data_IF_915637080664
#
_entry.id   IF_915637080664
#
_cell.length_a   1.000
_cell.length_b   1.000
_cell.length_c   1.000
_cell.angle_alpha   90.00
_cell.angle_beta   90.00
_cell.angle_gamma   90.00
#
_symmetry.space_group_name_H-M   'P 1'
#
loop_
_entity.id
_entity.type
_entity.pdbx_description
1 polymer ?
#
# COMPACT_ATOMS: atom_id res chain seq x y z
N UNK A 1 19.17 1.46 -19.27
CA UNK A 1 18.22 1.67 -18.13
C UNK A 1 18.19 3.03 -17.24
N UNK A 2 16.76 3.36 -16.81
CA UNK A 2 16.61 4.48 -16.79
C UNK A 2 16.11 3.95 -15.07
N UNK A 3 16.20 5.02 -13.97
CA UNK A 3 15.62 4.84 -12.57
C UNK A 3 14.92 6.67 -12.48
N UNK A 4 13.72 6.13 -12.84
CA UNK A 4 12.73 7.15 -12.76
C UNK A 4 12.27 8.22 -11.40
N UNK A 5 12.22 7.16 -10.61
CA UNK A 5 11.78 7.59 -9.42
C UNK A 5 12.44 7.06 -8.39
N UNK A 6 12.12 7.12 -7.18
CA UNK A 6 12.56 5.58 -5.74
C UNK A 6 11.96 6.01 -4.52
N UNK A 7 11.38 5.34 -4.04
CA UNK A 7 10.11 5.91 -3.09
C UNK A 7 10.18 4.89 -1.84
N UNK A 8 10.44 5.78 -0.65
CA UNK A 8 10.19 4.71 0.76
C UNK A 8 8.74 4.39 1.50
N UNK A 9 8.35 3.28 1.42
CA UNK A 9 7.35 2.98 1.85
C UNK A 9 7.23 1.66 3.38
N UNK A 10 6.43 1.97 4.48
CA UNK A 10 6.33 1.44 5.58
C UNK A 10 5.97 -0.08 5.27
N UNK A 11 4.88 -0.30 4.39
CA UNK A 11 3.96 -0.74 3.56
C UNK A 11 3.46 -0.61 2.45
N UNK A 12 3.41 -1.69 1.84
CA UNK A 12 2.43 -1.76 0.52
C UNK A 12 1.10 -2.12 0.62
N UNK A 13 0.65 -1.48 -0.74
CA UNK A 13 -0.83 -2.35 -0.77
C UNK A 13 -1.07 -3.43 -2.33
N UNK A 14 -1.82 -4.30 -1.88
CA UNK A 14 -1.83 -5.14 -3.49
C UNK A 14 -3.02 -6.12 -3.09
N UNK A 15 -3.43 -6.67 -3.85
CA UNK A 15 -4.12 -7.76 -3.72
C UNK A 15 -3.50 -8.69 -3.00
N UNK A 16 -4.86 -9.37 -2.03
CA UNK A 16 -4.33 -10.43 -1.04
C UNK A 16 -5.43 -11.69 -2.11
N UNK A 17 -6.44 -11.89 -2.73
CA UNK A 17 -6.97 -12.26 -3.21
C UNK A 17 -7.35 -11.20 -4.96
N UNK A 18 -8.61 -12.28 -5.57
CA UNK A 18 -8.71 -11.43 -7.21
C UNK A 18 -9.24 -10.12 -7.12
N UNK A 19 -10.16 -10.17 -5.27
CA UNK A 19 -11.16 -9.39 -5.17
C UNK A 19 -10.90 -8.49 -3.99
N UNK A 20 -9.83 -8.65 -3.32
CA UNK A 20 -9.48 -7.70 -2.13
C UNK A 20 -7.96 -7.07 -2.03
N UNK A 21 -8.07 -6.56 -1.68
CA UNK A 21 -6.51 -5.92 -0.65
C UNK A 21 -6.19 -6.40 0.35
N UNK A 22 -5.11 -6.04 0.27
CA UNK A 22 -4.21 -6.67 1.73
C UNK A 22 -2.98 -5.33 1.92
N UNK A 23 -2.77 -4.99 3.11
CA UNK A 23 -0.72 -4.40 3.03
C UNK A 23 0.09 -5.32 3.22
N UNK A 24 1.19 -5.06 3.33
CA UNK A 24 2.49 -5.81 3.33
C UNK A 24 3.91 -4.95 4.10
N UNK A 25 3.94 -4.93 5.22
CA UNK A 25 5.40 -4.47 5.91
C UNK A 25 5.37 -4.82 6.77
N UNK A 26 5.66 -3.33 7.75
CA UNK A 26 5.06 -3.61 9.18
C UNK A 26 6.14 -3.04 9.88
N UNK A 27 6.23 -2.85 11.25
CA UNK A 27 7.61 -2.15 12.24
C UNK A 27 8.40 -2.08 11.87
N UNK A 28 9.25 -3.16 11.71
CA UNK A 28 10.37 -3.58 11.22
C UNK A 28 11.00 -3.28 10.26
N UNK A 29 10.39 -3.11 9.08
CA UNK A 29 10.86 -3.68 7.96
C UNK A 29 9.91 -2.23 6.97
N UNK A 30 10.63 -1.99 5.95
CA UNK A 30 10.02 -0.68 4.95
C UNK A 30 10.33 -1.26 3.27
N UNK A 31 10.09 -0.78 2.56
CA UNK A 31 9.93 -1.16 0.86
C UNK A 31 11.16 0.11 0.12
N UNK A 32 11.84 -0.18 -0.53
CA UNK A 32 12.07 0.95 -1.15
C UNK A 32 11.91 0.14 -2.97
N UNK A 33 10.84 1.14 -3.39
CA UNK A 33 10.07 1.12 -4.49
C UNK A 33 10.87 1.99 -5.52
N UNK A 34 11.56 1.42 -6.57
CA UNK A 34 11.89 2.37 -7.80
C UNK A 34 11.36 1.76 -9.04
N UNK A 35 10.94 3.17 -9.78
CA UNK A 35 10.01 2.81 -10.58
C UNK A 35 11.26 3.24 -11.68
N UNK A 36 11.33 2.13 -12.65
CA UNK A 36 12.24 1.71 -13.76
C UNK A 36 11.83 1.62 -15.23
N UNK A 37 13.05 2.02 -16.09
CA UNK A 37 12.10 1.93 -17.24
C UNK A 37 13.92 1.55 -18.08
N UNK A 38 13.75 0.33 -19.11
CA UNK A 38 14.53 -0.23 -19.92
C UNK A 38 14.16 -0.19 -21.37
N UNK A 39 15.81 -0.05 -22.10
CA UNK A 39 14.98 -0.19 -23.36
C UNK A 39 15.35 -2.03 -23.70
N UNK A 40 16.41 -2.60 -22.91
CA UNK A 40 16.40 -4.47 -23.66
C UNK A 40 16.50 -4.75 -21.97
N UNK A 41 14.81 -4.94 -21.96
CA UNK A 41 14.52 -5.85 -20.74
C UNK A 41 15.16 -7.30 -20.29
N UNK A 42 15.50 -8.18 -21.52
CA UNK A 42 16.27 -8.95 -21.54
C UNK A 42 17.81 -9.07 -20.83
N UNK A 43 18.47 -8.05 -21.17
CA UNK A 43 19.62 -7.76 -20.49
C UNK A 43 19.62 -7.61 -19.08
N UNK A 44 18.31 -6.93 -18.64
CA UNK A 44 18.06 -6.57 -17.21
C UNK A 44 16.89 -7.16 -16.54
N UNK A 45 17.07 -8.59 -16.07
CA UNK A 45 16.26 -9.35 -15.44
C UNK A 45 15.98 -8.89 -14.40
N UNK A 46 14.29 -8.73 -13.82
CA UNK A 46 14.50 -8.66 -12.42
C UNK A 46 15.04 -8.75 -11.32
N UNK A 47 15.86 -10.29 -11.69
CA UNK A 47 16.53 -10.58 -10.45
C UNK A 47 17.78 -10.28 -10.30
N UNK A 48 18.16 -9.16 -10.83
CA UNK A 48 19.92 -8.35 -11.26
C UNK A 48 19.89 -7.48 -10.30
N UNK A 49 18.62 -6.66 -9.88
CA UNK A 49 18.26 -5.62 -9.25
C UNK A 49 18.83 -5.62 -7.43
N UNK A 50 19.12 -5.04 -6.90
CA UNK A 50 19.60 -5.21 -5.58
C UNK A 50 20.08 -3.99 -4.84
N UNK A 51 19.29 -3.32 -3.54
CA UNK A 51 19.92 -2.36 -2.46
C UNK A 51 20.70 -3.00 -1.62
N UNK A 52 22.24 -2.08 -2.38
CA UNK A 52 23.35 -2.28 -1.22
C UNK A 52 23.11 -1.24 -0.06
N UNK A 53 22.89 -1.88 1.45
CA UNK A 53 22.84 -1.07 2.59
C UNK A 53 23.19 -1.28 3.52
N UNK A 54 23.87 -0.53 4.80
CA UNK A 54 24.18 -1.78 5.95
C UNK A 54 25.36 -2.77 6.25
N UNK A 55 25.70 -2.59 4.97
CA UNK A 55 26.80 -4.03 4.80
C UNK A 55 25.77 -5.21 4.10
N UNK A 56 24.38 -5.17 3.97
CA UNK A 56 23.69 -6.26 3.63
C UNK A 56 23.22 -5.94 2.05
N UNK A 57 22.99 -7.26 0.91
CA UNK A 57 22.25 -6.99 0.39
C UNK A 57 20.70 -7.02 0.40
N UNK A 58 19.68 -6.41 -0.52
CA UNK A 58 18.71 -6.65 -0.21
C UNK A 58 18.00 -6.89 -1.74
N UNK A 59 17.81 -8.32 -2.01
CA UNK A 59 17.03 -8.65 -3.75
C UNK A 59 15.55 -7.79 -3.92
N UNK A 60 15.89 -6.99 -5.30
CA UNK A 60 14.64 -6.55 -5.39
C UNK A 60 14.04 -7.70 -5.97
N UNK A 61 12.26 -7.64 -5.77
CA UNK A 61 11.68 -8.54 -6.10
C UNK A 61 10.14 -7.39 -6.76
N UNK A 62 9.72 -7.80 -7.80
CA UNK A 62 8.69 -7.65 -8.56
C UNK A 62 7.34 -8.42 -7.85
N UNK A 63 7.30 -9.05 -7.31
CA UNK A 63 5.93 -9.69 -6.28
C UNK A 63 6.10 -9.04 -4.77
N UNK A 64 4.88 -8.53 -4.80
CA UNK A 64 4.38 -8.61 -2.97
C UNK A 64 3.45 -8.67 -2.73
N UNK A 65 2.90 -10.33 -1.53
CA UNK A 65 2.41 -10.70 -1.64
C UNK A 65 1.18 -11.41 -2.04
N UNK A 66 1.76 -11.76 -3.30
CA UNK A 66 0.96 -12.86 -3.97
C UNK A 66 0.33 -12.14 -4.72
N UNK A 67 0.46 -10.06 -5.43
CA UNK A 67 -0.39 -9.75 -6.27
C UNK A 67 -0.30 -9.54 -7.53
N UNK A 68 0.30 -10.66 -7.98
CA UNK A 68 0.40 -11.06 -9.64
C UNK A 68 1.57 -9.59 -9.53
N UNK A 69 2.53 -8.91 -9.43
CA UNK A 69 3.09 -8.19 -9.90
C UNK A 69 2.45 -6.81 -9.66
N UNK A 70 1.43 -6.15 -9.27
CA UNK A 70 0.02 -4.81 -9.37
C UNK A 70 0.70 -4.46 -7.57
N UNK A 71 0.35 -3.44 -7.03
CA UNK A 71 0.62 -2.66 -6.47
C UNK A 71 -0.26 -2.06 -6.46
N UNK A 72 -1.15 -1.27 -5.83
CA UNK A 72 -2.18 0.13 -5.94
C UNK A 72 -1.23 1.88 -6.02
N UNK A 73 -0.54 2.02 -5.44
CA UNK A 73 0.13 2.94 -5.59
C UNK A 73 0.87 3.35 -6.80
N UNK A 74 1.86 2.04 -7.23
CA UNK A 74 2.86 1.92 -8.33
C UNK A 74 2.37 1.01 -10.22
N UNK A 75 0.94 0.49 -9.50
CA UNK A 75 0.64 -0.14 -10.84
C UNK A 75 1.57 -1.32 -10.54
N UNK A 76 1.71 -1.76 -12.40
CA UNK A 76 2.36 -3.19 -12.48
C UNK A 76 3.73 -3.12 -12.58
N UNK A 77 4.44 -4.28 -12.29
CA UNK A 77 6.04 -4.56 -11.66
C UNK A 77 6.79 -4.66 -13.24
N UNK A 78 7.75 -3.89 -13.07
CA UNK A 78 8.56 -3.96 -14.07
C UNK A 78 8.63 -5.82 -14.32
N UNK A 79 9.12 -6.23 -16.11
CA UNK A 79 9.24 -7.24 -16.23
C UNK A 79 7.38 -8.16 -16.87
N UNK A 80 6.75 -7.40 -16.06
CA UNK A 80 5.34 -8.48 -15.56
C UNK A 80 4.85 -9.05 -16.47
N UNK A 81 4.66 -9.02 -17.81
CA UNK A 81 4.54 -9.89 -19.05
C UNK A 81 5.46 -9.41 -20.32
N UNK A 82 7.06 -8.75 -19.69
CA UNK A 82 7.85 -8.04 -20.58
C UNK A 82 7.50 -6.81 -20.81
N UNK A 83 7.33 -6.21 -19.72
CA UNK A 83 6.82 -4.82 -20.12
C UNK A 83 8.28 -4.49 -19.44
N UNK A 84 8.77 -3.20 -20.22
CA UNK A 84 10.06 -2.61 -20.43
C UNK A 84 10.11 -1.53 -19.10
N UNK A 85 8.98 -1.60 -18.40
CA UNK A 85 8.99 -0.34 -17.69
C UNK A 85 7.94 -1.10 -16.34
N UNK A 86 8.27 -0.52 -15.29
CA UNK A 86 7.47 -0.71 -13.91
C UNK A 86 7.82 -0.63 -12.51
N UNK A 87 7.61 -1.13 -11.56
CA UNK A 87 8.15 -1.03 -10.16
C UNK A 87 8.73 -2.02 -10.01
N UNK A 88 10.48 -2.21 -9.36
CA UNK A 88 10.71 -3.11 -8.53
C UNK A 88 10.77 -2.49 -7.10
N UNK A 89 11.21 -3.87 -6.08
CA UNK A 89 10.78 -3.28 -4.23
C UNK A 89 11.41 -4.04 -4.09
N UNK A 90 12.27 -3.91 -2.97
CA UNK A 90 13.73 -4.26 -1.74
C UNK A 90 13.31 -3.91 -0.94
N UNK A 91 12.91 -5.35 0.20
CA UNK A 91 12.23 -5.06 1.35
C UNK A 91 13.86 -4.88 2.43
N UNK A 92 13.41 -3.93 3.00
CA UNK A 92 15.13 -3.37 4.00
C UNK A 92 14.92 -3.58 5.86
N UNK A 93 15.30 -3.57 6.46
CA UNK A 93 15.07 -3.04 8.11
C UNK A 93 14.47 -1.46 8.01
N UNK A 94 13.64 -1.58 8.88
CA UNK A 94 13.27 -0.24 9.81
C UNK A 94 13.81 0.27 11.03
N UNK A 95 14.66 0.57 11.37
CA UNK A 95 15.15 2.12 9.93
C UNK A 95 16.66 1.41 9.39
N UNK A 96 16.60 1.29 8.24
CA UNK A 96 18.15 1.09 7.92
C UNK A 96 19.48 1.58 8.51
N UNK A 97 20.16 0.79 9.38
CA UNK A 97 21.16 1.60 9.90
C UNK A 97 22.50 1.47 9.08
N UNK A 98 22.58 2.71 8.12
CA UNK A 98 23.49 2.92 6.95
C UNK A 98 23.52 4.04 6.86
N UNK A 99 25.13 4.40 6.18
CA UNK A 99 25.45 5.81 5.80
C UNK A 99 24.84 6.26 4.61
N UNK A 100 24.94 5.07 3.54
CA UNK A 100 24.86 5.41 2.14
C UNK A 100 23.81 3.94 1.97
N UNK A 101 22.85 3.97 0.74
CA UNK A 101 22.60 2.98 0.02
C UNK A 101 22.47 2.94 -1.44
N UNK A 102 22.64 2.04 -2.24
CA UNK A 102 22.29 2.15 -3.78
C UNK A 102 21.57 1.18 -4.07
N UNK A 103 21.10 1.48 -5.13
CA UNK A 103 20.14 0.69 -5.81
C UNK A 103 21.47 -0.14 -7.19
N UNK A 104 22.10 -1.09 -7.64
CA UNK A 104 22.75 -1.86 -8.32
C UNK A 104 21.76 -2.50 -9.12
N UNK A 105 22.57 -3.02 -10.22
CA UNK A 105 22.29 -3.70 -11.59
C UNK A 105 23.24 -4.12 -12.43
N UNK A 106 23.69 -4.98 -13.25
CA UNK A 106 24.36 -5.48 -13.89
C UNK A 106 24.57 -4.42 -14.92
N UNK A 107 25.89 -3.50 -15.05
CA UNK A 107 26.37 -2.39 -15.36
C UNK A 107 25.55 -0.91 -15.06
N UNK A 108 25.14 -0.81 -14.29
CA UNK A 108 25.14 0.31 -13.45
C UNK A 108 24.55 0.12 -12.03
N UNK A 109 24.26 1.78 -11.59
CA UNK A 109 24.44 2.01 -10.18
C UNK A 109 23.13 3.08 -9.77
N UNK A 110 22.45 3.63 -9.05
CA UNK A 110 21.89 4.33 -8.44
C UNK A 110 21.74 4.67 -7.09
N UNK A 111 22.24 6.12 -6.86
CA UNK A 111 22.31 6.08 -5.22
C UNK A 111 20.96 6.57 -4.40
N UNK A 112 20.88 6.36 -3.68
CA UNK A 112 19.85 6.45 -2.46
C UNK A 112 19.71 7.49 -1.66
N UNK A 113 19.98 8.67 -2.73
CA UNK A 113 20.58 10.15 -1.48
C UNK A 113 19.60 10.65 -0.80
N UNK A 114 20.01 11.85 -0.31
CA UNK A 114 18.84 12.96 -0.05
C UNK A 114 17.12 12.64 1.03
N UNK A 115 16.64 13.44 0.81
CA UNK A 115 15.05 12.59 1.32
C UNK A 115 14.81 10.85 0.99
N UNK A 116 14.99 10.07 0.41
CA UNK A 116 15.56 8.75 0.22
C UNK A 116 15.81 8.25 1.38
N UNK A 117 17.35 8.71 1.09
CA UNK A 117 18.09 7.93 2.63
C UNK A 117 17.65 8.30 3.78
N UNK A 118 17.19 9.62 4.32
CA UNK A 118 16.78 10.50 5.47
C UNK A 118 15.48 9.50 5.66
N UNK A 119 14.59 8.76 5.00
CA UNK A 119 13.31 8.49 5.21
C UNK A 119 13.60 6.62 5.28
N UNK A 120 15.15 6.01 4.69
CA UNK A 120 15.48 4.48 5.01
C UNK A 120 15.58 4.88 6.28
N UNK A 121 16.73 5.78 6.72
CA UNK A 121 16.80 5.82 8.25
C UNK A 121 16.65 6.25 9.61
N UNK A 122 14.46 6.63 9.22
CA UNK A 122 13.56 6.98 10.21
C UNK A 122 13.61 5.77 11.00
N UNK A 123 13.60 5.93 12.38
CA UNK A 123 12.51 4.95 12.82
C UNK A 123 10.88 4.29 12.78
N UNK A 124 10.72 3.92 12.77
CA UNK A 124 8.88 3.70 12.43
C UNK A 124 8.14 4.45 13.81
N UNK A 125 7.49 5.45 12.75
CA UNK A 125 6.46 5.66 13.11
C UNK A 125 5.06 4.83 13.83
N UNK A 126 4.67 5.41 15.44
CA UNK A 126 3.15 4.74 15.63
C UNK A 126 2.05 5.44 15.50
N UNK A 127 0.71 4.37 15.49
CA UNK A 127 -0.20 5.71 14.89
C UNK A 127 -1.33 4.74 15.77
N UNK A 128 -2.43 5.61 16.25
CA UNK A 128 -3.57 5.51 16.77
C UNK A 128 -4.62 5.30 15.78
N UNK A 129 -5.30 4.53 15.21
CA UNK A 129 -6.48 4.82 13.71
C UNK A 129 -7.91 4.22 14.37
N UNK A 130 -8.39 4.84 14.17
CA UNK A 130 -9.90 5.05 13.96
C UNK A 130 -10.82 4.60 12.90
N UNK A 131 -11.97 3.79 12.68
CA UNK A 131 -12.18 3.79 11.21
C UNK A 131 -13.75 3.67 11.62
N UNK A 132 -14.70 4.59 10.81
CA UNK A 132 -16.13 4.95 11.64
C UNK A 132 -16.94 4.90 10.55
N UNK A 133 -18.05 4.35 9.86
CA UNK A 133 -19.22 4.86 9.00
C UNK A 133 -20.33 4.23 9.49
N UNK A 134 -21.42 5.20 8.91
CA UNK A 134 -23.05 4.84 9.29
C UNK A 134 -23.28 3.88 9.83
N UNK A 135 -24.09 3.54 10.64
CA UNK A 135 -24.95 2.14 11.20
C UNK A 135 -25.79 1.81 10.28
N UNK A 136 -26.90 2.62 9.51
CA UNK A 136 -27.39 2.54 8.54
C UNK A 136 -27.86 3.36 7.13
N UNK A 137 -27.52 3.14 5.99
CA UNK A 137 -28.11 3.67 4.85
C UNK A 137 -29.37 3.12 4.10
N UNK A 138 -30.09 4.01 3.25
CA UNK A 138 -31.09 3.75 2.31
C UNK A 138 -30.60 3.72 0.63
N UNK A 139 -30.88 2.67 -0.12
CA UNK A 139 -30.84 2.60 -1.41
C UNK A 139 -30.73 4.09 -1.58
N UNK A 140 -30.12 4.69 -2.65
CA UNK A 140 -29.88 6.44 -2.76
C UNK A 140 -28.94 6.93 -2.68
N UNK A 141 -28.35 6.72 -0.89
CA UNK A 141 -27.93 7.00 -0.40
C UNK A 141 -26.20 6.74 -0.83
N UNK A 142 -25.54 8.07 -0.38
CA UNK A 142 -23.83 7.43 -0.23
C UNK A 142 -23.41 7.11 1.22
N UNK A 143 -22.82 6.00 1.24
CA UNK A 143 -22.23 5.26 2.29
C UNK A 143 -21.03 6.34 2.41
N UNK A 144 -20.78 6.90 3.17
CA UNK A 144 -19.10 7.66 3.59
C UNK A 144 -18.53 6.85 4.80
N UNK A 145 -17.37 6.66 4.70
CA UNK A 145 -16.29 6.14 5.42
C UNK A 145 -14.96 6.84 6.01
N UNK A 146 -15.00 6.83 6.61
CA UNK A 146 -14.03 7.83 7.55
C UNK A 146 -12.55 6.85 8.23
N UNK A 147 -11.44 7.11 8.17
CA UNK A 147 -10.47 6.67 8.61
C UNK A 147 -9.70 7.70 9.62
N UNK A 148 -9.20 8.05 10.74
CA UNK A 148 -9.13 9.26 10.69
C UNK A 148 -7.74 8.33 11.66
N UNK A 149 -6.77 8.65 11.95
CA UNK A 149 -5.14 8.62 12.16
C UNK A 149 -4.41 9.28 12.90
N UNK A 150 -4.22 9.09 14.40
CA UNK A 150 -3.15 10.10 14.96
C UNK A 150 -1.78 9.63 15.05
N UNK A 151 -0.65 10.25 14.61
CA UNK A 151 0.74 9.90 15.34
C UNK A 151 0.91 9.98 16.70
N UNK A 152 1.37 9.33 17.27
CA UNK A 152 1.42 8.86 18.77
C UNK A 152 2.90 8.81 19.24
N UNK A 153 3.50 8.57 17.81
CA UNK A 153 4.99 8.49 17.89
C UNK A 153 5.69 9.79 18.46
N UNK A 154 7.26 9.74 18.52
CA UNK A 154 7.79 11.28 18.36
C UNK A 154 8.35 11.26 16.80
N UNK A 155 8.42 10.67 15.82
CA UNK A 155 9.07 10.80 14.61
C UNK A 155 7.44 11.09 13.36
N UNK A 156 7.48 12.06 12.24
CA UNK A 156 6.75 12.08 10.78
C UNK A 156 6.38 10.69 10.65
N UNK A 157 5.35 10.33 10.13
CA UNK A 157 5.17 9.08 9.40
C UNK A 157 4.22 8.71 8.39
N UNK A 158 4.08 7.89 7.63
CA UNK A 158 2.97 7.45 6.85
C UNK A 158 1.84 5.89 7.11
N UNK A 159 0.93 6.64 7.15
CA UNK A 159 0.08 5.00 7.38
C UNK A 159 -0.37 4.80 6.16
N UNK A 160 -0.28 3.24 6.22
CA UNK A 160 -0.83 2.93 4.89
C UNK A 160 -2.06 1.78 5.77
N UNK A 161 -3.33 1.78 4.61
CA UNK A 161 -4.34 0.84 4.92
C UNK A 161 -4.69 0.02 4.20
N UNK A 162 -5.44 -0.80 3.52
CA UNK A 162 -6.47 -1.32 2.47
C UNK A 162 -8.08 -1.40 3.01
N UNK A 163 -8.57 -0.49 2.35
CA UNK A 163 -10.31 -0.67 2.24
C UNK A 163 -10.49 -1.52 1.27
N UNK A 164 -11.73 -2.67 1.80
CA UNK A 164 -12.28 -3.43 1.24
C UNK A 164 -13.66 -3.69 1.56
N UNK A 165 -14.87 -4.08 0.58
CA UNK A 165 -15.74 -3.96 1.10
C UNK A 165 -16.77 -5.40 0.30
N UNK A 166 -17.87 -6.14 1.55
CA UNK A 166 -18.59 -7.64 1.16
C UNK A 166 -19.84 -6.75 1.08
N UNK A 167 -20.67 -7.19 0.27
CA UNK A 167 -22.08 -7.42 -0.19
C UNK A 167 -22.15 -5.83 -0.20
N UNK A 168 -23.78 -5.15 -0.30
CA UNK A 168 -24.91 -6.19 -0.76
C UNK A 168 -24.41 -6.69 -2.33
N UNK A 169 -24.86 -7.99 -2.65
CA UNK A 169 -24.82 -8.14 -4.31
C UNK A 169 -23.29 -8.50 -4.48
N UNK A 170 -21.79 -8.23 -3.67
CA UNK A 170 -21.11 -8.34 -4.08
C UNK A 170 -20.12 -9.39 -2.98
N UNK A 171 -18.93 -9.99 -3.83
CA UNK A 171 -18.70 -11.47 -2.10
C UNK A 171 -17.22 -10.77 -2.22
N UNK A 172 -16.65 -9.60 -2.63
CA UNK A 172 -15.93 -8.93 -2.63
C UNK A 172 -15.44 -7.65 -3.10
N UNK A 173 -14.87 -6.34 -2.84
CA UNK A 173 -14.28 -5.22 -3.61
C UNK A 173 -13.31 -4.89 -3.50
N UNK A 174 -11.80 -4.53 -3.80
CA UNK A 174 -11.34 -3.74 -3.48
C UNK A 174 -11.72 -2.28 -3.53
N UNK A 175 -11.25 -1.61 -2.62
CA UNK A 175 -12.10 -0.15 -2.54
C UNK A 175 -11.12 0.91 -2.96
N UNK A 176 -10.03 0.86 -1.77
CA UNK A 176 -8.76 2.15 -2.07
C UNK A 176 -8.01 1.28 -1.61
N UNK A 177 -6.71 2.07 -1.73
CA UNK A 177 -5.39 1.56 -0.68
C UNK A 177 -5.29 3.31 -0.07
N UNK A 178 -5.53 2.94 1.47
CA UNK A 178 -5.42 4.56 2.36
C UNK A 178 -3.60 4.97 2.44
N UNK A 179 -3.20 5.89 2.13
CA UNK A 179 -2.14 6.59 2.70
C UNK A 179 -2.37 7.84 2.98
N UNK A 180 -1.83 8.48 4.42
CA UNK A 180 -1.60 9.37 4.84
C UNK A 180 -0.42 9.38 5.50
N UNK A 181 0.05 11.11 5.19
CA UNK A 181 1.52 11.68 5.70
C UNK A 181 1.03 12.49 7.34
N UNK A 182 1.26 11.46 8.06
CA UNK A 182 0.98 12.39 9.62
C UNK A 182 1.99 12.68 10.19
N UNK A 183 2.06 13.91 10.34
CA UNK A 183 3.35 14.48 11.44
C UNK A 183 3.23 14.10 13.00
N UNK A 184 4.40 14.40 13.64
CA UNK A 184 4.26 13.70 15.41
C UNK A 184 3.48 14.45 15.69
N UNK A 185 2.93 13.86 16.57
CA UNK A 185 1.59 14.59 17.28
C UNK A 185 0.43 15.32 16.19
N UNK A 186 0.49 14.81 15.23
CA UNK A 186 -0.82 15.32 14.18
C UNK A 186 -1.93 14.14 14.29
N UNK A 187 -3.29 14.71 13.42
CA UNK A 187 -3.93 13.78 13.00
C UNK A 187 -4.33 14.11 11.50
N UNK A 188 -4.27 13.11 11.32
CA UNK A 188 -5.54 12.95 9.37
C UNK A 188 -6.47 12.38 9.27
N UNK A 189 -7.27 12.50 8.39
CA UNK A 189 -8.56 11.87 8.06
C UNK A 189 -8.38 11.64 6.60
N UNK A 190 -8.53 10.22 6.28
CA UNK A 190 -9.24 10.18 5.00
C UNK A 190 -10.81 9.52 4.55
N UNK A 191 -11.21 9.72 4.00
CA UNK A 191 -12.96 9.72 3.83
C UNK A 191 -13.03 9.10 2.29
N UNK A 192 -13.99 7.84 2.42
CA UNK A 192 -14.77 7.00 1.15
C UNK A 192 -15.82 7.49 0.92
N UNK A 193 -16.46 7.10 -0.23
CA UNK A 193 -17.72 7.52 -0.69
C UNK A 193 -17.99 6.22 -1.31
N UNK A 194 -19.43 5.43 -1.05
CA UNK A 194 -19.89 4.93 -1.96
C UNK A 194 -21.37 5.21 -2.48
N UNK A 195 -21.58 4.64 -3.48
CA UNK A 195 -22.74 5.25 -3.77
C UNK A 195 -23.49 4.09 -3.52
N UNK A 196 -25.12 3.55 -2.81
CA UNK A 196 -25.78 2.76 -3.24
C UNK A 196 -26.81 2.51 -4.56
N UNK A 197 -26.45 2.52 -5.55
CA UNK A 197 -26.91 2.52 -6.63
C UNK A 197 -28.09 1.38 -6.84
N UNK A 198 -27.99 0.51 -6.72
CA UNK A 198 -28.66 -0.94 -6.61
C UNK A 198 -29.69 -1.43 -5.73
N UNK A 199 -31.01 -1.65 -5.82
CA UNK A 199 -31.59 -2.36 -5.38
C UNK A 199 -30.28 -4.14 -4.88
N UNK A 200 -30.17 -4.52 -3.82
CA UNK A 200 -29.99 -5.80 -3.55
C UNK A 200 -31.03 -6.91 -4.29
N UNK A 201 -30.77 -7.46 -5.44
CA UNK A 201 -32.23 -8.54 -6.05
C UNK A 201 -32.00 -9.77 -5.13
N UNK A 202 -33.08 -9.51 -4.72
CA UNK A 202 -33.59 -10.55 -4.21
C UNK A 202 -32.85 -11.48 -3.20
N UNK A 203 -31.67 -11.31 -2.43
CA UNK A 203 -30.37 -11.54 -1.55
C UNK A 203 -31.16 -11.17 -0.12
N UNK A 204 -31.08 -12.39 0.75
CA UNK A 204 -31.27 -12.04 2.35
C UNK A 204 -30.90 -11.33 3.54
N UNK A 205 -29.52 -10.67 2.57
CA UNK A 205 -28.69 -9.77 3.24
C UNK A 205 -28.63 -8.65 2.73
N UNK A 206 -28.96 -7.81 3.35
CA UNK A 206 -28.83 -6.61 3.04
C UNK A 206 -27.91 -5.48 3.89
N UNK A 207 -26.87 -5.97 4.31
CA UNK A 207 -26.10 -5.91 4.88
C UNK A 207 -24.97 -5.25 4.16
N UNK A 208 -24.17 -4.37 3.72
CA UNK A 208 -22.68 -3.76 3.58
C UNK A 208 -21.75 -4.27 4.88
N UNK A 209 -20.10 -4.35 4.24
CA UNK A 209 -19.18 -4.39 5.68
C UNK A 209 -18.22 -3.68 4.84
N UNK A 210 -17.51 -2.66 5.30
CA UNK A 210 -16.03 -2.49 5.05
C UNK A 210 -15.07 -2.82 5.55
N UNK A 211 -13.91 -3.17 5.32
CA UNK A 211 -12.94 -3.28 6.13
C UNK A 211 -12.47 -2.90 5.74
N UNK A 212 -11.38 -2.20 7.13
CA UNK A 212 -9.84 -1.40 7.43
C UNK A 212 -8.62 -2.53 7.57
N UNK A 213 -7.99 -2.86 6.56
CA UNK A 213 -6.73 -3.99 7.33
C UNK A 213 -5.20 -2.58 6.82
N UNK A 214 -4.87 -2.58 8.23
CA UNK A 214 -3.70 -1.89 8.82
C UNK A 214 -2.93 -2.80 10.06
N UNK A 215 -1.89 -2.61 9.89
CA UNK A 215 -0.75 -3.09 10.52
C UNK A 215 -1.39 -4.88 11.04
N UNK A 216 -1.39 -5.38 10.08
CA UNK A 216 -2.02 -6.58 10.34
C UNK A 216 -3.17 -7.17 11.43
N UNK A 217 -3.76 -5.89 11.48
CA UNK A 217 -5.12 -6.12 11.73
C UNK A 217 -6.29 -5.25 10.99
N UNK A 218 -7.54 -6.51 10.95
CA UNK A 218 -8.89 -5.68 10.36
C UNK A 218 -9.51 -5.20 11.21
N UNK A 219 -10.16 -3.83 11.05
CA UNK A 219 -11.44 -3.67 11.58
C UNK A 219 -12.63 -3.36 10.68
N UNK A 220 -13.54 -3.75 11.20
CA UNK A 220 -15.05 -3.93 10.64
C UNK A 220 -16.11 -2.93 10.97
N UNK A 221 -16.67 -2.30 10.00
CA UNK A 221 -17.87 -1.70 10.11
C UNK A 221 -19.09 -2.18 9.58
N UNK A 222 -20.23 -2.30 9.86
CA UNK A 222 -21.30 -2.65 9.19
C UNK A 222 -22.19 -1.48 9.01
N UNK A 223 -23.26 -1.47 7.64
CA UNK A 223 -23.85 -0.56 7.65
C UNK A 223 -25.05 -1.53 6.96
N UNK A 224 -25.97 -1.01 7.75
CA UNK A 224 -27.49 -2.10 7.01
C UNK A 224 -28.58 -0.88 6.10
N UNK A 225 -28.22 -1.50 5.25
CA UNK A 225 -28.98 -0.88 3.38
C UNK A 225 -30.92 -0.87 3.43
N UNK A 226 -31.50 -0.14 4.10
CA UNK A 226 -32.65 -0.19 3.80
C UNK A 226 -33.38 0.09 2.70
N UNK A 227 -33.97 -1.14 2.05
CA UNK A 227 -35.04 -1.13 1.17
C UNK A 227 -35.86 0.00 1.36
N UNK A 228 -36.48 1.18 0.80
CA UNK A 228 -36.92 2.12 0.83
C UNK A 228 -38.29 1.74 -0.05
#
# INVERSE_FOLDING_TARGET
MTVRSVSVRPELVTRNSPDSYGTYGGRTSQWAVAEVAVETPDDHPPASFVVEGGGELHRAVTDVGGGDGFLAEFGDAYGRRGEAEGWLAARLPKPLEAESATLTWDGGSYALEGSVLERLRRPPASFDAGFDAPASAAVGDTVTATVTVENVGDVDGRFVGALNRVGPLVASASEAAVVLEVGTGGTERWTFGHDLDERPGGREDPTMRLHLLCDDERVTREVDVDRR
#
